data_IF_340531025870
#
_entry.id   IF_340531025870
#
_cell.length_a   1.000
_cell.length_b   1.000
_cell.length_c   1.000
_cell.angle_alpha   90.00
_cell.angle_beta   90.00
_cell.angle_gamma   90.00
#
_symmetry.space_group_name_H-M   'P 1'
#
loop_
_entity.id
_entity.type
_entity.pdbx_description
1 polymer ?
#
# COMPACT_ATOMS: atom_id res chain seq x y z
N UNK A 1 -8.33 3.30 -14.14
CA UNK A 1 -8.06 2.75 -12.58
C UNK A 1 -9.08 3.70 -12.00
N UNK A 2 -10.10 3.06 -10.91
CA UNK A 2 -10.90 3.98 -10.34
C UNK A 2 -10.42 4.24 -8.78
N UNK A 3 -10.66 5.26 -8.54
CA UNK A 3 -10.20 5.42 -7.32
C UNK A 3 -8.62 5.71 -6.58
N UNK A 4 -8.44 6.70 -6.11
CA UNK A 4 -6.61 7.42 -5.77
C UNK A 4 -6.38 7.21 -4.77
N UNK A 5 -6.54 6.52 -3.87
CA UNK A 5 -6.12 5.88 -2.57
C UNK A 5 -4.73 4.84 -2.75
N UNK A 6 -4.60 4.43 -2.01
CA UNK A 6 -3.22 3.44 -1.67
C UNK A 6 -3.17 2.68 -2.86
N UNK A 7 -4.26 1.88 -2.72
CA UNK A 7 -4.49 0.81 -3.56
C UNK A 7 -4.24 1.68 -5.33
N UNK A 8 -5.53 2.06 -5.43
CA UNK A 8 -5.51 2.52 -6.76
C UNK A 8 -4.17 3.17 -7.25
N UNK A 9 -3.37 4.47 -6.49
CA UNK A 9 -2.50 4.52 -6.81
C UNK A 9 -1.01 3.74 -6.93
N UNK A 10 -1.37 2.52 -5.98
CA UNK A 10 -0.10 1.62 -6.41
C UNK A 10 -0.29 0.45 -7.45
N UNK A 11 -1.40 0.41 -7.78
CA UNK A 11 -1.66 -0.24 -9.72
C UNK A 11 -1.78 1.04 -10.64
N UNK A 12 -1.37 2.01 -10.67
CA UNK A 12 -1.20 3.63 -11.40
C UNK A 12 0.56 3.27 -11.68
N UNK A 13 1.10 2.92 -10.74
CA UNK A 13 2.70 2.97 -10.49
C UNK A 13 3.25 2.08 -11.17
N UNK A 14 2.44 0.58 -10.44
CA UNK A 14 2.55 -0.76 -11.16
C UNK A 14 2.61 -0.75 -12.94
N UNK A 15 1.33 -0.31 -13.21
CA UNK A 15 1.07 -0.77 -14.57
C UNK A 15 1.81 0.50 -15.46
N UNK A 16 2.08 1.56 -14.91
CA UNK A 16 3.05 2.64 -15.59
C UNK A 16 4.04 2.38 -16.18
N UNK A 17 5.02 1.63 -14.68
CA UNK A 17 6.11 1.15 -14.94
C UNK A 17 6.55 0.19 -15.93
N UNK A 18 5.49 -0.72 -16.18
CA UNK A 18 5.54 -2.05 -17.08
C UNK A 18 4.74 -1.05 -18.89
N UNK A 19 4.69 0.12 -18.63
CA UNK A 19 4.66 0.83 -19.72
C UNK A 19 3.35 0.18 -20.84
N UNK A 20 2.14 0.44 -19.69
CA UNK A 20 0.78 0.33 -19.91
C UNK A 20 0.47 1.65 -19.63
N UNK A 21 -0.41 1.73 -20.71
CA UNK A 21 -0.96 3.47 -20.75
C UNK A 21 -2.50 3.56 -19.47
N UNK A 22 -1.88 4.19 -18.57
CA UNK A 22 -2.91 3.92 -17.58
C UNK A 22 -3.96 5.52 -17.10
N UNK A 23 -4.77 4.86 -16.72
CA UNK A 23 -5.97 6.06 -16.58
C UNK A 23 -6.42 6.03 -14.99
N UNK A 24 -5.97 6.91 -14.43
CA UNK A 24 -6.53 7.11 -13.15
C UNK A 24 -7.90 7.72 -12.75
N UNK A 25 -9.07 7.89 -11.62
CA UNK A 25 -10.13 8.76 -11.73
C UNK A 25 -10.31 8.75 -10.40
N UNK A 26 -10.20 10.14 -9.89
CA UNK A 26 -10.76 10.37 -8.28
C UNK A 26 -11.63 11.04 -8.31
N UNK A 27 -12.63 10.91 -7.80
CA UNK A 27 -13.28 11.66 -7.19
C UNK A 27 -13.43 13.24 -6.78
N UNK A 28 -12.60 13.28 -6.01
CA UNK A 28 -12.22 14.26 -5.17
C UNK A 28 -10.99 14.39 -5.28
N UNK A 29 -9.98 14.23 -3.80
CA UNK A 29 -8.45 14.30 -4.35
C UNK A 29 -7.73 12.74 -3.68
N UNK A 30 -6.68 12.74 -4.19
CA UNK A 30 -5.87 11.35 -3.73
C UNK A 30 -5.94 11.35 -2.29
N UNK A 31 -5.88 10.18 -1.95
CA UNK A 31 -5.18 9.39 -0.56
C UNK A 31 -6.75 10.33 0.59
N UNK A 32 -7.55 10.35 0.20
CA UNK A 32 -8.87 11.43 0.80
C UNK A 32 -9.48 10.56 1.55
N UNK A 33 -9.69 9.31 1.62
CA UNK A 33 -10.63 8.48 1.81
C UNK A 33 -9.55 7.54 3.09
N UNK A 34 -9.87 6.08 3.12
CA UNK A 34 -9.26 5.20 4.41
C UNK A 34 -7.80 5.24 4.39
N UNK A 35 -6.96 5.65 3.56
CA UNK A 35 -5.22 5.97 3.71
C UNK A 35 -5.01 7.30 4.47
N UNK A 36 -6.15 8.26 4.35
CA UNK A 36 -6.07 9.93 4.74
C UNK A 36 -6.36 9.64 6.67
N UNK A 37 -7.34 8.42 6.68
CA UNK A 37 -7.82 8.41 8.06
C UNK A 37 -7.01 6.79 9.19
N UNK A 38 -5.88 6.38 8.19
CA UNK A 38 -5.41 5.20 9.22
C UNK A 38 -4.30 5.77 10.08
N UNK A 39 -3.52 5.35 10.96
CA UNK A 39 -2.96 5.56 12.16
C UNK A 39 -1.37 6.06 11.71
N UNK A 40 -0.78 5.91 9.95
CA UNK A 40 -0.39 5.71 8.95
C UNK A 40 1.38 5.06 9.89
N UNK A 41 0.64 3.98 10.94
CA UNK A 41 1.75 3.11 11.30
C UNK A 41 2.12 1.42 9.81
N UNK A 42 3.38 1.50 9.49
CA UNK A 42 3.73 0.38 8.72
C UNK A 42 4.15 -0.83 9.26
N UNK A 43 3.66 -1.79 9.53
CA UNK A 43 3.67 -2.97 10.66
C UNK A 43 3.35 -4.44 9.71
N UNK A 44 3.96 -5.23 10.61
CA UNK A 44 3.83 -6.74 10.00
C UNK A 44 2.34 -7.77 10.57
N UNK A 45 1.32 -7.01 11.02
CA UNK A 45 -0.19 -7.29 11.33
C UNK A 45 0.33 -8.35 12.68
N UNK A 46 0.66 -7.96 13.82
CA UNK A 46 0.88 -8.89 15.04
C UNK A 46 -0.33 -9.16 15.37
N UNK A 47 -1.85 -9.11 14.95
CA UNK A 47 -2.81 -9.25 15.39
C UNK A 47 -2.91 -10.41 14.37
N UNK A 48 -2.37 -10.77 13.49
CA UNK A 48 -2.27 -11.88 11.85
C UNK A 48 -1.62 -13.05 13.22
N UNK A 49 -0.40 -12.65 13.90
CA UNK A 49 0.47 -13.71 14.60
C UNK A 49 -0.51 -14.53 15.39
N UNK A 50 -1.02 -13.98 16.04
CA UNK A 50 -2.07 -14.20 17.58
C UNK A 50 -3.02 -15.10 17.05
N UNK A 51 -3.54 -15.41 15.76
CA UNK A 51 -4.91 -15.85 15.29
C UNK A 51 -3.70 -16.89 14.14
N UNK A 52 -2.90 -17.38 14.25
CA UNK A 52 -2.21 -18.42 13.92
C UNK A 52 -1.66 -18.33 12.07
N UNK A 53 -1.76 -16.92 11.55
CA UNK A 53 -1.91 -16.76 10.45
C UNK A 53 0.07 -16.10 10.33
N UNK A 54 0.68 -16.95 10.25
CA UNK A 54 2.29 -16.89 10.18
C UNK A 54 3.04 -16.38 8.83
N UNK A 55 2.13 -16.62 7.98
CA UNK A 55 2.52 -16.84 6.21
C UNK A 55 2.12 -14.98 6.17
N UNK A 56 0.79 -15.04 6.28
CA UNK A 56 0.35 -13.30 5.95
C UNK A 56 1.31 -12.64 6.54
N UNK A 57 1.87 -12.33 8.06
CA UNK A 57 2.96 -11.97 9.14
C UNK A 57 4.11 -11.73 8.44
N UNK A 58 4.59 -13.17 7.70
CA UNK A 58 6.06 -13.21 7.13
C UNK A 58 6.15 -12.09 6.00
N UNK A 59 4.88 -12.54 5.07
CA UNK A 59 4.44 -11.42 3.64
C UNK A 59 4.62 -10.02 4.34
N UNK A 60 3.49 -9.95 5.11
CA UNK A 60 3.72 -8.58 5.15
C UNK A 60 5.03 -7.68 5.84
N UNK A 61 5.87 -8.19 6.88
CA UNK A 61 7.24 -8.16 7.42
C UNK A 61 8.06 -7.68 5.72
N UNK A 62 8.14 -8.79 4.88
CA UNK A 62 8.50 -8.65 3.74
C UNK A 62 8.58 -7.42 3.16
N UNK A 63 7.18 -7.05 2.54
CA UNK A 63 6.63 -5.41 1.98
C UNK A 63 6.89 -4.43 2.86
N UNK A 64 6.86 -4.87 4.00
CA UNK A 64 7.23 -3.27 4.80
C UNK A 64 9.18 -3.14 4.57
N UNK A 65 9.53 -3.90 4.42
CA UNK A 65 11.14 -3.67 4.32
C UNK A 65 11.41 -3.39 3.10
N UNK A 66 10.31 -3.80 2.22
CA UNK A 66 10.52 -3.17 0.47
C UNK A 66 10.94 -1.82 0.65
N UNK A 67 9.44 -1.56 1.24
CA UNK A 67 8.59 -0.07 1.31
C UNK A 67 10.14 0.61 2.13
N UNK A 68 10.71 0.47 3.27
CA UNK A 68 11.49 1.29 3.95
C UNK A 68 12.82 1.50 2.98
N UNK A 69 13.15 0.07 2.52
CA UNK A 69 14.33 0.47 1.28
C UNK A 69 13.67 1.37 0.36
N UNK A 70 12.96 1.59 -0.46
CA UNK A 70 12.29 2.30 -1.53
C UNK A 70 12.39 3.66 -0.55
N UNK A 71 11.55 3.99 0.37
CA UNK A 71 10.98 4.90 0.83
C UNK A 71 11.38 5.04 2.29
N UNK A 72 12.89 5.39 2.65
CA UNK A 72 12.90 5.45 3.89
C UNK A 72 12.58 6.99 5.04
N UNK A 73 12.46 7.47 3.79
CA UNK A 73 12.26 8.49 4.68
C UNK A 73 10.63 8.78 4.64
N UNK A 74 9.59 8.00 4.44
CA UNK A 74 7.98 7.95 4.93
C UNK A 74 7.75 6.90 5.75
N UNK A 75 8.73 5.59 5.94
CA UNK A 75 8.62 4.23 7.11
C UNK A 75 9.02 4.84 8.12
#
# INVERSE_FOLDING_TARGET
IIGGGATGIGCAVDAASRGFKTLLLEQEDFAKGTSSRSTKLVHGGVRYLQQGDVSLVFEALTERGLMFKNAPHLV
#
